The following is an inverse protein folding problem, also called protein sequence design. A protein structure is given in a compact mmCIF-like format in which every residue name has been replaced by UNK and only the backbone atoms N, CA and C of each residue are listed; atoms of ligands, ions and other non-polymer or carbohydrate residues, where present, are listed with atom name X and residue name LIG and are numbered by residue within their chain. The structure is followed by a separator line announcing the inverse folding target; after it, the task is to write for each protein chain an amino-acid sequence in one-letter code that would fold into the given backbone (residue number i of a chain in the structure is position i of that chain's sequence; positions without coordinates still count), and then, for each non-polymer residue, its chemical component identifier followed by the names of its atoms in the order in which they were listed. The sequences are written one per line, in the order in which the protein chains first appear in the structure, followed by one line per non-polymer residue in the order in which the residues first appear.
data_IF_299054851477
#
_entry.id   IF_299054851477
#
_cell.length_a   1.000
_cell.length_b   1.000
_cell.length_c   1.000
_cell.angle_alpha   90.00
_cell.angle_beta   90.00
_cell.angle_gamma   90.00
#
_symmetry.space_group_name_H-M   'P 1'
#
loop_
_entity.id
_entity.type
_entity.pdbx_description
1 polymer ?
#
# COMPACT_ATOMS: atom_id res chain seq x y z
N UNK A 1 15.78 -6.76 -93.68
CA UNK A 1 14.73 -7.70 -93.53
C UNK A 1 14.68 -8.86 -92.97
N UNK A 2 15.86 -9.25 -92.99
CA UNK A 2 16.02 -10.91 -91.36
C UNK A 2 16.67 -9.37 -90.05
N UNK A 3 17.72 -8.59 -90.38
CA UNK A 3 18.38 -7.78 -89.19
C UNK A 3 17.13 -6.99 -88.86
N UNK A 4 16.52 -6.52 -89.33
CA UNK A 4 15.30 -4.88 -88.81
C UNK A 4 14.67 -5.88 -87.85
N UNK A 5 14.05 -6.75 -88.18
CA UNK A 5 12.98 -8.02 -87.32
C UNK A 5 13.82 -8.26 -85.83
N UNK A 6 14.91 -8.92 -86.25
CA UNK A 6 15.23 -9.10 -85.22
C UNK A 6 15.86 -8.29 -84.07
N UNK A 7 16.64 -6.89 -84.56
CA UNK A 7 16.38 -5.67 -83.35
C UNK A 7 15.27 -5.32 -82.83
N UNK A 8 13.81 -5.28 -83.79
CA UNK A 8 13.09 -4.74 -83.04
C UNK A 8 12.40 -6.14 -81.91
N UNK A 9 12.46 -7.17 -82.12
CA UNK A 9 12.51 -8.53 -81.25
C UNK A 9 12.90 -8.57 -80.17
N UNK A 10 14.21 -7.60 -80.20
CA UNK A 10 15.35 -7.72 -79.22
C UNK A 10 14.66 -6.60 -78.06
N UNK A 11 14.06 -5.10 -78.83
CA UNK A 11 14.00 -4.15 -78.00
C UNK A 11 12.68 -4.45 -77.67
N UNK A 12 11.79 -5.35 -77.90
CA UNK A 12 10.07 -5.92 -77.57
C UNK A 12 10.78 -6.27 -76.05
N UNK A 13 11.79 -7.63 -76.36
CA UNK A 13 11.82 -8.17 -75.14
C UNK A 13 12.74 -7.28 -74.15
N UNK A 14 13.52 -6.48 -73.98
CA UNK A 14 14.30 -5.71 -73.09
C UNK A 14 13.29 -5.08 -72.44
N UNK A 15 12.30 -4.55 -73.21
CA UNK A 15 11.14 -3.59 -72.96
C UNK A 15 10.16 -4.47 -71.81
N UNK A 16 10.20 -5.57 -72.16
CA UNK A 16 9.39 -6.59 -71.42
C UNK A 16 10.20 -6.88 -69.83
N UNK A 17 11.19 -7.46 -70.36
CA UNK A 17 12.03 -7.74 -69.23
C UNK A 17 12.17 -6.21 -68.32
N UNK A 18 12.66 -5.30 -69.03
CA UNK A 18 12.65 -3.89 -67.82
C UNK A 18 11.19 -3.33 -67.33
N UNK A 19 10.22 -4.00 -67.93
CA UNK A 19 8.74 -3.76 -67.10
C UNK A 19 8.38 -4.33 -66.06
N UNK A 20 9.37 -5.98 -66.40
CA UNK A 20 8.75 -6.96 -64.88
C UNK A 20 9.91 -6.73 -64.07
N UNK A 21 10.81 -6.34 -64.27
CA UNK A 21 12.48 -5.66 -63.14
C UNK A 21 11.50 -4.54 -62.52
N UNK A 22 10.58 -4.00 -63.45
CA UNK A 22 9.95 -2.66 -62.40
C UNK A 22 8.75 -2.96 -61.78
N UNK A 23 8.34 -3.65 -61.91
CA UNK A 23 6.57 -4.24 -61.25
C UNK A 23 7.08 -4.46 -60.42
N UNK A 24 8.29 -6.02 -59.85
CA UNK A 24 8.78 -6.75 -59.03
C UNK A 24 9.24 -5.84 -58.17
N UNK A 25 10.05 -4.86 -58.23
CA UNK A 25 10.83 -3.93 -57.45
C UNK A 25 9.73 -3.21 -56.39
N UNK A 26 8.72 -2.60 -57.53
CA UNK A 26 7.24 -1.49 -57.22
C UNK A 26 6.82 -2.52 -56.06
N UNK A 27 6.66 -4.13 -55.83
CA UNK A 27 5.94 -5.00 -55.43
C UNK A 27 6.57 -4.72 -53.95
N UNK A 28 8.35 -5.20 -54.10
CA UNK A 28 9.08 -5.22 -52.55
C UNK A 28 9.34 -4.03 -52.18
N UNK A 29 8.91 -3.17 -52.67
CA UNK A 29 8.88 -1.86 -51.96
C UNK A 29 7.59 -1.71 -51.22
N UNK A 30 6.16 -2.11 -51.72
CA UNK A 30 5.52 -2.34 -51.20
C UNK A 30 5.26 -3.00 -49.61
N UNK A 31 6.03 -4.38 -49.98
CA UNK A 31 6.21 -5.30 -48.91
C UNK A 31 6.82 -4.59 -47.96
N UNK A 32 8.04 -4.02 -48.11
CA UNK A 32 9.04 -3.55 -47.20
C UNK A 32 8.63 -2.17 -46.49
N UNK A 33 7.42 -1.69 -46.77
CA UNK A 33 6.90 -0.37 -46.13
C UNK A 33 5.56 -1.07 -45.14
N UNK A 34 4.92 -2.27 -45.46
CA UNK A 34 4.16 -2.99 -44.66
C UNK A 34 4.89 -3.57 -43.52
N UNK A 35 5.97 -3.95 -43.56
CA UNK A 35 7.13 -4.84 -42.86
C UNK A 35 7.40 -3.41 -41.79
N UNK A 36 8.09 -2.61 -42.27
CA UNK A 36 8.53 -0.65 -41.67
C UNK A 36 7.17 -0.19 -40.98
N UNK A 37 5.79 -0.34 -40.96
CA UNK A 37 4.71 -0.43 -40.48
C UNK A 37 4.06 -1.37 -39.26
N UNK A 38 4.85 -2.82 -39.34
CA UNK A 38 4.70 -3.83 -38.25
C UNK A 38 5.61 -3.49 -37.54
N UNK A 39 7.02 -3.06 -37.79
CA UNK A 39 8.27 -2.79 -36.90
C UNK A 39 8.07 -1.52 -35.76
N UNK A 40 7.41 -0.61 -36.78
CA UNK A 40 6.98 0.80 -35.71
C UNK A 40 5.75 0.29 -34.99
N UNK A 41 5.35 -0.53 -34.92
CA UNK A 41 4.06 -0.97 -34.01
C UNK A 41 4.37 -1.94 -33.00
N UNK A 42 5.08 -2.42 -33.00
CA UNK A 42 5.97 -3.60 -31.90
C UNK A 42 7.19 -2.85 -31.43
N UNK A 43 8.09 -1.54 -31.87
CA UNK A 43 8.58 -0.64 -31.33
C UNK A 43 7.62 -0.26 -30.01
N UNK A 44 6.46 0.82 -31.10
CA UNK A 44 5.49 1.23 -29.87
C UNK A 44 4.99 0.40 -28.94
N UNK A 45 4.67 -0.49 -28.83
CA UNK A 45 4.64 -1.47 -28.19
C UNK A 45 4.88 -2.23 -26.95
N UNK A 46 6.94 -2.41 -27.20
CA UNK A 46 7.76 -2.54 -26.31
C UNK A 46 7.91 -1.31 -26.04
N UNK A 47 7.70 -0.19 -25.86
CA UNK A 47 8.08 0.79 -25.26
C UNK A 47 6.80 1.54 -24.32
N UNK A 48 6.17 0.87 -24.10
CA UNK A 48 4.80 1.01 -23.89
C UNK A 48 4.99 0.54 -22.40
N UNK A 49 4.91 -1.39 -22.68
CA UNK A 49 5.15 -2.43 -22.12
C UNK A 49 6.31 -2.30 -21.08
N UNK A 50 7.65 -1.91 -21.49
CA UNK A 50 8.76 -1.29 -20.71
C UNK A 50 8.23 -0.04 -19.43
N UNK A 51 7.22 0.68 -20.02
CA UNK A 51 6.85 2.06 -19.21
C UNK A 51 5.58 1.58 -18.30
N UNK A 52 5.02 0.67 -18.73
CA UNK A 52 3.78 0.22 -17.88
C UNK A 52 4.95 -1.17 -16.65
N UNK A 53 6.12 -1.54 -17.31
CA UNK A 53 6.52 -2.29 -15.89
C UNK A 53 7.17 -1.75 -15.01
N UNK A 54 7.73 -0.69 -15.61
CA UNK A 54 8.37 0.69 -14.76
C UNK A 54 7.51 1.11 -13.52
N UNK A 55 6.65 1.59 -14.04
CA UNK A 55 5.25 2.14 -13.52
C UNK A 55 5.00 0.95 -12.02
N UNK A 56 4.74 -0.81 -12.65
CA UNK A 56 4.39 -1.38 -11.82
C UNK A 56 5.98 -1.68 -10.51
N UNK A 57 7.02 -1.29 -11.03
CA UNK A 57 7.98 -1.51 -9.67
C UNK A 57 7.99 -0.45 -9.16
N UNK A 58 7.42 0.74 -9.68
CA UNK A 58 7.94 1.96 -8.42
C UNK A 58 6.46 1.85 -7.79
N UNK A 59 5.35 1.86 -8.16
CA UNK A 59 3.94 0.94 -7.46
C UNK A 59 4.49 0.03 -6.67
N UNK A 60 4.98 -1.53 -6.80
CA UNK A 60 5.52 -2.34 -5.91
C UNK A 60 6.49 -1.60 -4.95
N UNK A 61 7.52 -0.69 -4.69
CA UNK A 61 8.27 -0.27 -3.64
C UNK A 61 8.09 0.82 -3.23
N UNK A 62 6.57 1.79 -3.47
CA UNK A 62 6.16 2.63 -2.61
C UNK A 62 5.32 1.88 -1.91
N UNK A 63 4.29 0.43 -2.03
CA UNK A 63 3.89 -0.99 -1.79
C UNK A 63 4.21 -1.53 -0.51
N UNK A 64 5.73 -1.64 -0.77
CA UNK A 64 6.77 -2.11 0.53
C UNK A 64 7.12 -1.39 1.17
N UNK A 65 7.17 0.23 1.18
CA UNK A 65 7.19 1.02 2.40
C UNK A 65 5.89 1.27 3.10
N UNK A 66 4.77 1.37 2.41
CA UNK A 66 3.95 1.29 3.10
C UNK A 66 3.62 0.47 4.31
N UNK A 67 3.33 -1.08 3.37
CA UNK A 67 3.91 -2.12 4.26
C UNK A 67 4.45 -2.19 5.41
N UNK A 68 5.84 -1.64 5.47
CA UNK A 68 6.94 -1.86 6.47
C UNK A 68 6.11 -0.43 7.58
N UNK A 69 5.66 0.66 7.11
CA UNK A 69 5.29 2.05 7.99
C UNK A 69 3.85 1.22 8.85
N UNK A 70 3.06 0.32 7.91
CA UNK A 70 2.06 -0.17 9.16
C UNK A 70 1.79 -1.06 9.72
N UNK A 71 2.61 -2.07 9.37
CA UNK A 71 3.52 -3.00 9.90
C UNK A 71 4.11 -2.44 11.55
N UNK A 72 5.28 -1.60 11.33
CA UNK A 72 5.37 -0.68 12.31
C UNK A 72 4.87 -0.19 13.24
N UNK A 73 3.41 0.80 12.97
CA UNK A 73 2.30 1.15 13.46
C UNK A 73 2.08 0.24 14.19
N UNK A 74 1.51 -1.36 13.47
CA UNK A 74 0.77 -2.27 14.17
C UNK A 74 1.35 -2.80 15.43
N UNK A 75 3.29 -2.79 15.57
CA UNK A 75 3.49 -3.15 16.42
C UNK A 75 3.63 -2.32 17.85
N UNK A 76 3.59 -1.02 17.48
CA UNK A 76 3.60 0.18 18.24
C UNK A 76 2.54 0.21 18.94
N UNK A 77 1.07 0.06 18.52
CA UNK A 77 -0.58 -0.29 18.91
C UNK A 77 -0.01 -1.13 20.02
N UNK A 78 0.24 -2.35 19.51
CA UNK A 78 0.61 -3.61 20.79
C UNK A 78 1.22 -3.14 21.51
N UNK A 79 1.90 -2.68 22.11
CA UNK A 79 2.95 -2.23 22.77
C UNK A 79 2.29 -1.17 23.52
N UNK A 80 1.86 -0.25 23.05
CA UNK A 80 0.86 0.85 23.55
C UNK A 80 -0.10 0.16 24.37
N UNK A 81 -0.86 -0.95 23.80
CA UNK A 81 -1.83 -1.68 24.52
C UNK A 81 -1.74 -2.73 25.54
N UNK A 82 -0.33 -2.84 25.50
CA UNK A 82 -0.03 -3.92 26.28
C UNK A 82 0.09 -3.02 27.65
N UNK A 83 0.76 -1.85 27.31
CA UNK A 83 1.33 -1.03 28.21
C UNK A 83 -0.04 -0.34 29.29
N UNK A 84 -1.26 0.00 28.16
CA UNK A 84 -2.29 0.28 29.22
C UNK A 84 -3.05 -0.97 29.94
N UNK A 85 -3.00 -2.10 29.21
CA UNK A 85 -3.56 -3.29 30.33
C UNK A 85 -2.81 -3.22 31.76
N UNK A 86 -1.69 -3.22 31.61
CA UNK A 86 -0.74 -3.35 32.94
C UNK A 86 -0.93 -2.40 33.98
N UNK A 87 -1.10 -0.64 33.33
CA UNK A 87 -1.89 0.33 34.10
C UNK A 87 -2.79 -0.01 34.36
N UNK A 88 -3.90 -0.34 33.61
CA UNK A 88 -5.24 -0.77 34.40
C UNK A 88 -5.56 -1.80 35.40
N UNK A 89 -4.43 -2.71 35.48
CA UNK A 89 -4.11 -3.91 36.68
C UNK A 89 -3.71 -3.44 38.11
N UNK A 90 -2.63 -2.63 37.21
CA UNK A 90 -1.98 -1.68 38.70
C UNK A 90 -3.30 -0.33 39.53
N UNK A 91 -4.26 0.21 38.53
CA UNK A 91 -5.22 0.73 38.87
C UNK A 91 -6.32 -0.14 40.01
N UNK A 92 -6.73 -1.45 39.15
CA UNK A 92 -7.66 -2.27 40.09
C UNK A 92 -7.17 -2.70 41.27
N UNK A 93 -5.69 -2.79 41.43
CA UNK A 93 -4.95 -3.03 42.50
C UNK A 93 -5.16 -2.03 43.80
N UNK A 94 -5.14 -0.50 43.44
CA UNK A 94 -5.35 0.67 43.91
C UNK A 94 -6.71 0.88 44.27
N UNK A 95 -7.62 0.25 43.81
CA UNK A 95 -8.69 0.15 43.96
C UNK A 95 -9.17 -0.61 44.88
N UNK A 96 -8.98 -1.46 44.87
CA UNK A 96 -9.15 -2.93 45.41
C UNK A 96 -8.44 -2.75 46.90
N UNK A 97 -6.90 -1.76 47.08
CA UNK A 97 -6.19 -1.41 48.50
C UNK A 97 -7.52 -0.06 49.30
N UNK A 98 -7.51 0.84 48.35
CA UNK A 98 -8.71 1.87 48.87
C UNK A 98 -9.47 1.44 49.44
N UNK A 99 -10.55 -0.26 48.69
CA UNK A 99 -11.45 -0.36 49.43
C UNK A 99 -11.60 -1.24 50.69
N UNK A 100 -10.48 -1.85 50.96
CA UNK A 100 -9.85 -2.36 52.25
C UNK A 100 -9.77 -1.65 53.00
N UNK A 101 -8.97 -0.51 52.86
CA UNK A 101 -8.68 0.84 53.66
C UNK A 101 -10.11 1.08 54.52
N UNK A 102 -10.81 1.52 53.54
CA UNK A 102 -12.42 2.39 53.62
C UNK A 102 -13.50 1.26 54.52
N UNK A 103 -12.99 0.14 54.84
CA UNK A 103 -13.83 -1.20 55.30
C UNK A 103 -13.38 -0.88 56.76
N UNK A 104 -12.15 -1.09 56.83
CA UNK A 104 -11.22 -0.78 58.11
C UNK A 104 -11.22 0.73 58.84
N UNK A 105 -11.48 1.59 58.59
CA UNK A 105 -11.74 3.08 58.97
C UNK A 105 -13.46 2.83 58.98
N UNK A 106 -14.15 2.44 58.74
CA UNK A 106 -15.67 2.48 58.89
C UNK A 106 -15.71 1.73 59.94
N UNK A 107 -15.31 0.46 60.57
CA UNK A 107 -15.01 -0.59 61.26
C UNK A 107 -14.54 0.20 63.10
N UNK A 108 -12.98 0.75 62.60
CA UNK A 108 -12.93 1.50 63.52
C UNK A 108 -13.74 3.08 63.82
N UNK A 109 -14.86 3.27 62.94
CA UNK A 109 -15.37 4.72 63.56
C UNK A 109 -16.73 4.26 64.24
N UNK A 110 -17.19 2.89 63.99
CA UNK A 110 -18.54 2.18 64.50
C UNK A 110 -18.23 1.85 65.91
N UNK A 111 -16.56 1.17 66.27
CA UNK A 111 -16.01 1.20 67.51
C UNK A 111 -15.92 2.37 68.38
N UNK A 112 -15.91 3.48 67.34
CA UNK A 112 -15.61 4.64 68.46
C UNK A 112 -17.14 5.46 68.84
N UNK A 113 -17.69 5.32 67.80
CA UNK A 113 -19.39 5.42 67.82
C UNK A 113 -19.89 4.53 69.08
N UNK A 114 -19.84 3.37 69.63
CA UNK A 114 -20.04 2.57 70.18
C UNK A 114 -19.11 2.94 71.93
N UNK A 115 -18.21 3.14 71.84
CA UNK A 115 -17.37 3.63 73.04
C UNK A 115 -17.89 5.06 73.38
N UNK A 116 -18.47 5.75 72.87
CA UNK A 116 -19.28 7.40 72.71
C UNK A 116 -20.51 7.30 73.12
N UNK A 117 -20.90 6.56 73.09
CA UNK A 117 -22.39 5.91 73.82
C UNK A 117 -22.38 5.10 74.53
N UNK A 118 -21.08 4.50 75.25
CA UNK A 118 -21.10 3.92 76.49
C UNK A 118 -20.98 4.99 77.54
N UNK A 119 -19.73 5.51 77.22
CA UNK A 119 -19.41 7.29 78.26
C UNK A 119 -20.29 7.97 78.40
N UNK A 120 -21.34 8.15 77.18
CA UNK A 120 -23.11 9.10 77.75
C UNK A 120 -23.91 8.23 78.77
N UNK A 121 -23.76 6.82 78.58
CA UNK A 121 -25.17 6.08 79.32
C UNK A 121 -24.00 6.33 80.75
N UNK A 122 -22.67 5.77 80.88
CA UNK A 122 -21.99 5.97 82.07
C UNK A 122 -21.84 7.20 82.70
N UNK A 123 -22.01 8.35 81.72
CA UNK A 123 -22.02 9.78 82.42
C UNK A 123 -23.77 9.92 83.27
N UNK A 124 -24.37 9.53 82.04
CA UNK A 124 -25.61 9.57 83.01
C UNK A 124 -25.65 9.03 84.22
N UNK A 125 -25.42 7.57 84.32
CA UNK A 125 -25.30 6.93 85.88
C UNK A 125 -24.38 7.56 87.28
N UNK A 126 -23.31 8.05 86.64
CA UNK A 126 -23.05 8.94 87.41
C UNK A 126 -23.54 10.10 88.06
N UNK A 127 -23.70 11.25 87.15
CA UNK A 127 -24.82 12.16 87.71
C UNK A 127 -25.67 11.64 88.45
N UNK A 128 -26.49 10.39 88.51
CA UNK A 128 -27.10 10.23 89.56
C UNK A 128 -27.02 10.08 90.42
N UNK A 129 -25.38 9.56 90.88
CA UNK A 129 -25.17 9.11 92.16
C UNK A 129 -24.07 10.43 92.79
N UNK A 130 -24.36 11.70 92.42
CA UNK A 130 -24.00 12.69 92.38
C UNK A 130 -22.47 13.15 92.72
N UNK A 131 -21.89 12.99 91.29
CA UNK A 131 -20.84 12.53 90.75
C UNK A 131 -20.44 13.78 89.42
N UNK A 132 -20.85 15.31 89.61
CA UNK A 132 -21.61 16.02 88.44
C UNK A 132 -19.70 16.50 87.45
N UNK A 133 -18.33 15.88 88.10
CA UNK A 133 -17.30 17.11 87.44
C UNK A 133 -17.30 15.22 86.96
N UNK A 134 -17.20 14.30 87.09
CA UNK A 134 -17.01 12.85 86.50
C UNK A 134 -18.13 12.31 85.72
N UNK A 135 -19.45 13.18 85.27
CA UNK A 135 -20.03 12.79 84.52
C UNK A 135 -20.12 13.95 83.55
N UNK A 136 -19.97 15.31 83.75
CA UNK A 136 -19.65 15.65 82.81
C UNK A 136 -18.38 15.74 81.82
N UNK A 137 -17.36 15.17 82.53
CA UNK A 137 -16.22 14.54 82.10
C UNK A 137 -16.72 13.79 80.92
N UNK A 138 -17.45 12.32 81.29
CA UNK A 138 -17.39 11.62 80.61
C UNK A 138 -18.75 11.29 79.26
N UNK A 139 -19.52 12.62 79.17
CA UNK A 139 -20.14 13.23 78.52
C UNK A 139 -19.08 14.05 77.05
N UNK A 140 -18.59 14.90 77.71
CA UNK A 140 -17.52 15.75 77.22
C UNK A 140 -16.44 14.77 76.08
N UNK A 141 -16.60 13.74 76.54
CA UNK A 141 -15.43 12.75 75.99
C UNK A 141 -16.16 11.89 75.29
N UNK A 142 -17.46 11.38 75.42
CA UNK A 142 -18.44 11.18 74.58
C UNK A 142 -18.52 11.68 73.48
N UNK A 143 -18.80 13.09 73.73
CA UNK A 143 -19.30 13.80 72.53
C UNK A 143 -18.36 14.04 71.53
N UNK A 144 -16.98 14.10 71.95
CA UNK A 144 -15.18 14.05 71.09
C UNK A 144 -15.06 13.21 70.13
N UNK A 145 -15.60 11.71 71.13
CA UNK A 145 -15.46 10.41 70.31
C UNK A 145 -16.48 10.16 68.99
N UNK A 146 -18.10 10.88 69.55
CA UNK A 146 -18.47 10.44 68.66
C UNK A 146 -18.24 11.39 67.23
N UNK A 147 -17.89 13.04 67.65
CA UNK A 147 -17.50 13.42 66.74
C UNK A 147 -16.40 12.91 65.42
N UNK A 148 -15.16 12.66 66.54
CA UNK A 148 -14.08 11.62 66.28
C UNK A 148 -14.95 10.39 64.77
N UNK A 149 -15.96 9.80 65.49
CA UNK A 149 -16.77 8.79 64.79
C UNK A 149 -17.28 9.54 63.58
N UNK A 150 -17.73 10.13 63.02
CA UNK A 150 -18.21 11.08 62.33
C UNK A 150 -17.71 11.32 61.36
N UNK A 151 -16.30 12.02 61.87
CA UNK A 151 -15.48 12.55 60.56
C UNK A 151 -14.71 11.13 60.05
N UNK A 152 -14.42 10.05 60.77
CA UNK A 152 -13.90 8.78 60.70
C UNK A 152 -14.63 7.97 59.43
N UNK A 153 -16.40 8.48 59.36
CA UNK A 153 -17.57 7.51 58.55
C UNK A 153 -17.35 8.74 57.33
N UNK A 154 -16.80 10.08 57.24
CA UNK A 154 -16.75 10.85 56.12
C UNK A 154 -15.54 10.24 55.21
N UNK A 155 -14.62 10.38 55.89
CA UNK A 155 -13.13 9.34 55.59
C UNK A 155 -13.55 8.17 54.38
N UNK A 156 -13.91 7.55 55.47
CA UNK A 156 -14.07 6.02 54.76
C UNK A 156 -15.20 5.98 53.48
N UNK A 157 -16.41 6.57 53.77
CA UNK A 157 -17.25 6.95 52.66
C UNK A 157 -16.77 7.78 51.01
N UNK A 158 -15.81 8.44 51.61
CA UNK A 158 -15.11 9.29 50.43
C UNK A 158 -13.40 7.87 50.23
N UNK A 159 -12.84 7.32 50.74
CA UNK A 159 -12.31 6.02 50.03
C UNK A 159 -12.65 5.37 49.34
N UNK A 160 -13.93 5.13 49.99
CA UNK A 160 -14.59 4.00 49.20
C UNK A 160 -14.95 4.41 47.57
N UNK A 161 -15.66 5.90 47.70
CA UNK A 161 -15.72 7.06 46.06
C UNK A 161 -14.83 6.64 45.40
N UNK A 162 -13.82 6.89 46.19
CA UNK A 162 -12.54 7.15 45.42
C UNK A 162 -12.14 5.24 44.96
N UNK A 163 -12.05 4.05 45.37
CA UNK A 163 -12.00 3.06 45.30
C UNK A 163 -13.17 2.73 43.81
N UNK A 164 -14.26 3.14 43.97
CA UNK A 164 -15.24 2.78 43.06
C UNK A 164 -14.91 3.52 41.46
N UNK A 165 -14.37 4.76 41.39
CA UNK A 165 -13.92 5.70 40.57
C UNK A 165 -12.88 4.87 40.18
N UNK A 166 -11.80 4.36 40.62
CA UNK A 166 -10.42 4.09 40.55
C UNK A 166 -10.96 2.78 39.71
N UNK A 167 -11.75 1.88 40.24
CA UNK A 167 -12.06 0.52 39.34
C UNK A 167 -12.87 1.34 38.04
N UNK A 168 -14.30 1.97 38.18
CA UNK A 168 -14.05 2.18 36.90
C UNK A 168 -12.97 2.80 35.40
N UNK A 169 -12.26 3.69 36.48
CA UNK A 169 -11.41 4.09 35.12
C UNK A 169 -10.45 2.88 35.40
N UNK A 170 -9.78 2.01 35.57
CA UNK A 170 -9.09 0.74 35.57
C UNK A 170 -9.79 0.05 34.24
N UNK A 171 -11.15 -0.61 34.82
CA UNK A 171 -11.95 -0.75 33.34
C UNK A 171 -12.01 -0.47 32.20
N UNK A 172 -12.05 1.19 32.45
CA UNK A 172 -11.86 2.04 30.86
C UNK A 172 -10.16 2.16 30.09
N UNK A 173 -9.57 1.92 31.13
CA UNK A 173 -8.10 1.85 30.53
C UNK A 173 -7.81 0.55 30.22
N UNK A 174 -8.36 -0.56 30.73
CA UNK A 174 -7.74 -1.99 30.03
C UNK A 174 -8.94 -1.88 28.84
N UNK A 175 -9.85 -1.45 28.62
CA UNK A 175 -10.38 -1.53 27.61
C UNK A 175 -9.95 -0.52 26.20
N UNK A 176 -9.22 0.08 26.65
CA UNK A 176 -8.35 1.13 25.91
C UNK A 176 -7.30 0.07 25.54
N UNK A 177 -6.79 -0.59 25.97
CA UNK A 177 -5.97 -1.24 25.83
C UNK A 177 -5.71 -2.35 24.63
N UNK A 178 -7.15 -3.21 25.41
CA UNK A 178 -7.25 -4.22 24.69
C UNK A 178 -8.05 -3.50 23.31
N UNK A 179 -8.75 -2.84 22.59
CA UNK A 179 -8.90 -2.25 21.38
C UNK A 179 -7.43 -1.67 20.84
N UNK A 180 -6.64 -1.24 21.63
CA UNK A 180 -5.01 -0.75 20.73
C UNK A 180 -4.34 -2.01 20.65
N UNK A 181 -4.27 -3.19 21.06
CA UNK A 181 -4.06 -4.55 20.99
C UNK A 181 -4.47 -5.04 19.61
N UNK A 182 -5.71 -4.77 19.78
CA UNK A 182 -6.93 -5.57 18.40
C UNK A 182 -6.64 -4.50 17.12
N UNK A 183 -6.43 -3.14 17.50
CA UNK A 183 -6.02 -2.26 15.75
C UNK A 183 -4.66 -3.14 15.86
N UNK A 184 -3.78 -2.94 16.49
CA UNK A 184 -2.25 -2.86 15.74
C UNK A 184 -2.00 -4.78 15.65
N UNK A 185 -3.13 -5.60 15.82
CA UNK A 185 -2.80 -6.77 14.60
C UNK A 185 -3.96 -6.68 13.79
N UNK A 186 -4.75 -5.90 13.45
CA UNK A 186 -5.64 -5.60 12.21
C UNK A 186 -4.16 -4.78 11.06
N UNK A 187 -3.54 -4.02 11.73
CA UNK A 187 -2.53 -3.49 10.95
C UNK A 187 -1.29 -4.10 10.46
N UNK A 188 -1.10 -4.94 11.57
CA UNK A 188 -0.44 -6.17 11.28
C UNK A 188 -0.68 -6.98 9.98
N UNK A 189 -1.84 -7.43 9.75
CA UNK A 189 -2.54 -8.22 8.63
C UNK A 189 -2.76 -7.63 7.67
N UNK A 190 -3.15 -6.21 7.42
CA UNK A 190 -2.29 -4.90 6.07
C UNK A 190 -1.25 -5.13 5.87
N UNK A 191 -0.60 -4.69 6.98
CA UNK A 191 0.62 -4.62 6.32
C UNK A 191 1.78 -5.85 5.49
N UNK A 192 1.10 -7.52 6.07
CA UNK A 192 1.09 -8.60 5.46
C UNK A 192 0.42 -8.30 4.09
N UNK A 193 -0.72 -8.45 3.59
CA UNK A 193 -1.26 -8.25 2.57
C UNK A 193 -0.74 -7.11 1.61
N UNK A 194 -0.33 -6.15 2.53
CA UNK A 194 0.90 -4.84 1.04
C UNK A 194 1.87 -5.36 0.84
N UNK A 195 2.71 -6.26 1.46
CA UNK A 195 4.12 -6.73 1.78
C UNK A 195 3.94 -7.84 0.05
N UNK A 196 2.71 -8.68 0.16
CA UNK A 196 2.29 -9.43 -0.84
C UNK A 196 1.83 -9.26 -2.14
N UNK A 197 1.02 -7.77 -2.22
CA UNK A 197 0.46 -7.26 -3.09
C UNK A 197 1.77 -6.67 -3.87
N UNK A 198 3.14 -6.33 -2.97
CA UNK A 198 4.45 -5.24 -3.51
C UNK A 198 4.93 -6.66 -4.35
N UNK A 199 4.64 -8.01 -3.86
CA UNK A 199 5.61 -8.76 -4.35
C UNK A 199 4.99 -9.05 -5.93
N UNK A 200 3.06 -8.99 -5.82
CA UNK A 200 3.03 -9.45 -7.20
C UNK A 200 3.39 -8.24 -7.88
N UNK A 201 3.16 -6.83 -7.85
CA UNK A 201 3.24 -5.67 -8.06
C UNK A 201 4.80 -5.88 -9.34
N UNK A 202 5.81 -6.22 -8.53
CA UNK A 202 6.99 -6.47 -8.49
C UNK A 202 8.07 -7.60 -9.89
N UNK A 203 6.67 -8.71 -9.88
CA UNK A 203 6.78 -9.85 -10.47
C UNK A 203 6.08 -8.78 -11.61
N UNK A 204 4.87 -8.53 -11.95
CA UNK A 204 4.46 -8.04 -12.91
C UNK A 204 5.04 -7.14 -13.97
N UNK A 205 5.69 -6.11 -13.05
CA UNK A 205 6.44 -5.05 -13.32
C UNK A 205 8.15 -5.84 -14.48
N UNK A 206 8.57 -6.93 -13.83
CA UNK A 206 9.27 -7.66 -14.35
C UNK A 206 9.44 -8.30 -15.97
N UNK A 207 7.96 -8.75 -15.83
CA UNK A 207 7.46 -9.65 -16.91
C UNK A 207 7.04 -8.65 -17.88
N UNK A 208 6.64 -7.25 -17.79
CA UNK A 208 5.98 -6.76 -18.93
C UNK A 208 6.95 -5.71 -19.33
N UNK A 209 8.23 -5.43 -18.90
CA UNK A 209 9.50 -4.99 -18.82
C UNK A 209 10.43 -5.68 -19.89
N UNK A 210 10.50 -7.56 -19.77
CA UNK A 210 11.14 -8.63 -20.65
C UNK A 210 10.36 -8.87 -21.73
N UNK A 211 8.97 -8.59 -21.67
CA UNK A 211 7.75 -8.39 -22.90
C UNK A 211 8.00 -7.28 -23.86
N UNK A 212 8.47 -6.34 -23.25
CA UNK A 212 8.31 -4.96 -24.06
C UNK A 212 9.73 -5.22 -24.62
N UNK A 213 11.02 -5.83 -23.68
CA UNK A 213 12.74 -6.05 -24.56
C UNK A 213 12.37 -7.01 -25.67
N UNK A 214 11.65 -8.01 -25.43
CA UNK A 214 11.52 -9.11 -27.18
C UNK A 214 10.94 -8.50 -28.25
N UNK A 215 9.71 -7.08 -27.64
CA UNK A 215 8.89 -6.58 -29.02
C UNK A 215 10.17 -5.29 -29.55
N UNK A 216 10.77 -4.62 -28.85
CA UNK A 216 11.32 -3.94 -29.60
C UNK A 216 12.87 -4.62 -30.13
N UNK A 217 13.13 -5.89 -29.70
CA UNK A 217 13.93 -6.84 -30.59
C UNK A 217 13.29 -7.26 -31.92
N UNK A 218 11.61 -7.76 -31.51
CA UNK A 218 11.25 -8.31 -33.17
C UNK A 218 11.33 -6.27 -33.88
N UNK A 219 11.33 -5.41 -33.61
CA UNK A 219 11.09 -4.43 -34.16
C UNK A 219 12.56 -3.94 -34.74
N UNK A 220 13.32 -4.31 -34.34
CA UNK A 220 15.09 -3.81 -34.96
C UNK A 220 15.25 -5.04 -36.15
N UNK A 221 14.42 -6.46 -36.10
CA UNK A 221 15.02 -7.29 -36.85
C UNK A 221 14.22 -7.34 -38.32
N UNK A 222 12.35 -6.31 -37.96
CA UNK A 222 11.57 -6.30 -38.59
C UNK A 222 12.38 -5.03 -39.64
N UNK A 223 12.74 -4.24 -38.93
CA UNK A 223 13.23 -2.97 -39.71
C UNK A 223 14.53 -3.02 -40.64
N UNK A 224 15.38 -4.13 -40.24
CA UNK A 224 16.53 -4.35 -40.94
C UNK A 224 15.49 -5.08 -42.44
N UNK A 225 14.74 -6.18 -42.23
CA UNK A 225 14.15 -6.82 -43.21
C UNK A 225 13.48 -5.82 -44.25
N UNK A 226 12.87 -5.01 -43.83
CA UNK A 226 12.28 -3.41 -44.64
C UNK A 226 13.04 -3.01 -45.30
N UNK A 227 14.64 -2.56 -44.57
CA UNK A 227 15.44 -1.93 -45.25
C UNK A 227 16.07 -2.67 -46.09
N UNK A 228 16.35 -4.61 -46.22
CA UNK A 228 16.89 -4.95 -47.40
C UNK A 228 15.53 -5.28 -48.05
N UNK A 229 14.55 -5.44 -48.39
CA UNK A 229 13.78 -5.46 -49.41
C UNK A 229 13.49 -4.07 -50.01
N UNK A 230 13.47 -2.72 -49.33
CA UNK A 230 13.42 -1.72 -49.72
C UNK A 230 14.52 -1.31 -51.13
N UNK A 231 15.76 -1.90 -50.50
CA UNK A 231 17.17 -1.75 -51.60
C UNK A 231 16.95 -2.57 -52.47
N UNK A 232 16.58 -3.87 -52.53
CA UNK A 232 16.59 -4.94 -53.29
C UNK A 232 15.48 -3.90 -54.27
N UNK A 233 14.29 -3.38 -53.82
CA UNK A 233 13.46 -3.12 -55.40
C UNK A 233 13.89 -1.74 -55.62
N UNK A 234 14.45 -0.69 -55.05
CA UNK A 234 15.31 0.11 -55.73
C UNK A 234 15.77 -0.03 -56.80
N UNK A 235 17.10 -1.44 -56.93
CA UNK A 235 17.86 -1.42 -57.42
C UNK A 235 17.10 -2.34 -58.93
N UNK A 236 16.08 -3.25 -58.21
CA UNK A 236 15.15 -3.96 -59.67
C UNK A 236 14.55 -2.59 -60.02
N UNK A 237 14.40 -1.78 -59.75
CA UNK A 237 13.80 -0.50 -60.52
C UNK A 237 14.52 -0.23 -61.13
N UNK A 238 15.73 0.48 -60.81
CA UNK A 238 16.59 0.90 -61.62
C UNK A 238 17.50 -0.02 -62.31
N UNK A 239 17.01 -1.19 -62.45
CA UNK A 239 17.99 -1.89 -63.76
C UNK A 239 16.62 -2.35 -64.69
N UNK A 240 16.10 -2.40 -64.10
CA UNK A 240 14.41 -2.17 -64.97
C UNK A 240 14.00 -0.71 -65.83
N UNK A 241 14.50 0.15 -65.20
CA UNK A 241 14.14 1.32 -66.04
C UNK A 241 15.64 1.67 -66.78
N UNK A 242 16.87 0.61 -66.66
CA UNK A 242 18.02 0.94 -67.69
C UNK A 242 17.23 0.04 -69.10
N UNK A 243 16.96 -0.74 -68.40
CA UNK A 243 16.48 -2.23 -69.86
C UNK A 243 15.50 -1.44 -70.72
N UNK A 244 14.36 -1.10 -70.03
CA UNK A 244 13.41 0.03 -70.96
C UNK A 244 14.01 1.40 -71.48
N UNK A 245 14.92 2.23 -71.05
CA UNK A 245 15.66 3.09 -71.71
C UNK A 245 16.66 2.47 -72.82
N UNK A 246 17.10 1.30 -73.00
CA UNK A 246 17.50 1.15 -73.89
C UNK A 246 16.92 0.23 -74.74
N UNK A 247 15.65 -0.48 -74.49
CA UNK A 247 14.74 -0.44 -75.81
C UNK A 247 14.17 0.53 -76.53
N UNK A 248 14.24 1.34 -76.09
CA UNK A 248 13.75 2.72 -76.52
C UNK A 248 14.69 3.37 -77.38
N UNK A 249 15.66 3.22 -77.08
CA UNK A 249 17.01 3.05 -78.17
C UNK A 249 17.27 2.49 -79.02
N UNK A 250 16.67 1.51 -79.11
CA UNK A 250 16.92 -0.31 -80.08
C UNK A 250 15.80 -0.22 -80.80
N UNK A 251 14.11 0.27 -80.86
CA UNK A 251 13.29 0.89 -81.23
C UNK A 251 13.77 1.83 -82.04
N UNK A 252 14.04 3.14 -81.60
CA UNK A 252 14.59 4.27 -82.26
C UNK A 252 15.31 3.86 -83.45
N UNK A 253 16.17 3.11 -83.38
CA UNK A 253 17.10 2.64 -84.03
C UNK A 253 16.79 1.79 -85.54
N UNK A 254 16.15 0.84 -84.39
CA UNK A 254 15.19 0.25 -86.09
C UNK A 254 14.36 0.82 -86.57
N UNK A 255 13.64 2.09 -86.50
CA UNK A 255 12.88 3.18 -87.39
C UNK A 255 13.21 3.99 -88.03
N UNK A 256 14.98 4.10 -87.87
CA UNK A 256 15.54 4.97 -88.42
C UNK A 256 15.86 4.52 -89.91
N UNK A 257 16.58 2.75 -89.35
CA UNK A 257 16.93 1.86 -90.82
C UNK A 257 15.48 1.74 -91.18
N UNK A 258 14.34 1.77 -91.16
CA UNK A 258 13.32 1.52 -92.33
C UNK A 258 13.15 2.97 -93.40
N UNK A 259 13.28 4.42 -92.73
CA UNK A 259 13.54 5.17 -93.57
C UNK A 259 14.42 5.64 -94.36
N UNK A 260 15.87 4.70 -94.35
CA UNK A 260 16.81 5.06 -95.66
C UNK A 260 16.50 3.96 -96.43
#
# INVERSE_FOLDING_TARGET
MSDQNEIQEAADFEEMAGTIEVVDGLEELADASEIETVSKAALAAGTADITHGLDDLAAAERTSVLSDVVGAAGITDIAEGAALLESSEDIEILGALLSEMGEEDLDFSMQLAGIAGQLSVVGDVVAEINMPVLAAFLHDRGDLLRDLAADSVFHSTATRSIAAMLSKTGAEVGALGANEVAEGYDRLAVSDELAEASEVLAVSGMVEIAEGMAEIEMADELDEVATELAAEGIAEIAEGSAAIGESDVLHAAAEFDDEA
#
